data_IF_087777944321
#
_entry.id   IF_087777944321
#
_cell.length_a   1.000
_cell.length_b   1.000
_cell.length_c   1.000
_cell.angle_alpha   90.00
_cell.angle_beta   90.00
_cell.angle_gamma   90.00
#
_symmetry.space_group_name_H-M   'P 1'
#
loop_
_entity.id
_entity.type
_entity.pdbx_description
1 polymer ?
#
# COMPACT_ATOMS: atom_id res chain seq x y z
N UNK A 1 -25.93 1.27 -76.90
CA UNK A 1 -25.14 1.54 -75.69
C UNK A 1 -24.35 -0.04 -75.50
N UNK A 2 -23.04 0.62 -75.75
CA UNK A 2 -22.14 -0.79 -76.39
C UNK A 2 -22.50 -2.20 -75.23
N UNK A 3 -22.37 -3.62 -75.65
CA UNK A 3 -22.51 -4.49 -75.07
C UNK A 3 -21.39 -4.79 -74.00
N UNK A 4 -20.27 -4.52 -74.17
CA UNK A 4 -19.14 -4.12 -73.23
C UNK A 4 -19.29 -3.39 -71.75
N UNK A 5 -19.80 -2.63 -72.15
CA UNK A 5 -20.66 -1.77 -70.54
C UNK A 5 -20.95 -1.96 -69.83
N UNK A 6 -22.01 -3.38 -70.38
CA UNK A 6 -23.18 -3.37 -69.27
C UNK A 6 -22.82 -4.75 -68.67
N UNK A 7 -21.56 -5.61 -68.96
CA UNK A 7 -21.01 -7.01 -68.42
C UNK A 7 -19.75 -5.96 -67.56
N UNK A 8 -19.37 -5.56 -67.91
CA UNK A 8 -18.55 -4.44 -66.36
C UNK A 8 -18.93 -4.07 -65.56
N UNK A 9 -20.35 -3.58 -65.41
CA UNK A 9 -21.09 -3.25 -64.54
C UNK A 9 -21.90 -4.20 -63.85
N UNK A 10 -22.28 -5.31 -64.48
CA UNK A 10 -22.52 -6.52 -63.83
C UNK A 10 -21.78 -6.93 -62.79
N UNK A 11 -20.55 -7.02 -63.72
CA UNK A 11 -19.05 -7.88 -62.68
C UNK A 11 -19.02 -6.61 -61.63
N UNK A 12 -18.97 -5.92 -61.15
CA UNK A 12 -18.75 -5.08 -60.57
C UNK A 12 -19.39 -4.77 -59.76
N UNK A 13 -21.08 -4.61 -59.64
CA UNK A 13 -22.06 -5.01 -58.90
C UNK A 13 -21.92 -6.46 -58.20
N UNK A 14 -21.55 -7.56 -58.65
CA UNK A 14 -21.35 -9.12 -58.44
C UNK A 14 -20.02 -8.60 -57.24
N UNK A 15 -18.90 -7.69 -57.50
CA UNK A 15 -17.95 -8.02 -56.39
C UNK A 15 -18.83 -7.36 -54.69
N UNK A 16 -19.24 -6.25 -55.48
CA UNK A 16 -19.74 -4.91 -54.22
C UNK A 16 -20.92 -6.12 -53.49
N UNK A 17 -21.63 -6.27 -54.28
CA UNK A 17 -23.01 -7.16 -53.78
C UNK A 17 -21.91 -8.57 -52.55
N UNK A 18 -21.36 -9.34 -53.43
CA UNK A 18 -20.38 -10.77 -52.76
C UNK A 18 -19.61 -10.38 -52.30
N UNK A 19 -18.49 -8.90 -51.83
CA UNK A 19 -17.86 -8.32 -50.54
C UNK A 19 -17.82 -8.48 -49.29
N UNK A 20 -19.81 -8.03 -49.38
CA UNK A 20 -20.32 -8.14 -47.69
C UNK A 20 -20.53 -9.54 -47.19
N UNK A 21 -20.48 -10.47 -48.17
CA UNK A 21 -21.13 -11.40 -47.62
C UNK A 21 -19.94 -12.53 -47.21
N UNK A 22 -18.92 -12.41 -46.64
CA UNK A 22 -17.92 -13.04 -46.00
C UNK A 22 -16.91 -12.69 -44.90
N UNK A 23 -17.41 -12.08 -43.67
CA UNK A 23 -16.90 -12.03 -42.08
C UNK A 23 -17.15 -13.13 -41.46
N UNK A 24 -17.67 -14.11 -41.73
CA UNK A 24 -18.24 -15.08 -40.90
C UNK A 24 -17.47 -15.96 -39.83
N UNK A 25 -16.07 -15.83 -40.37
CA UNK A 25 -14.52 -16.93 -40.63
C UNK A 25 -14.51 -16.87 -38.93
N UNK A 26 -14.61 -17.79 -38.00
CA UNK A 26 -14.32 -18.49 -36.12
C UNK A 26 -13.19 -17.40 -36.24
N UNK A 27 -13.65 -16.51 -35.36
CA UNK A 27 -12.77 -15.88 -34.30
C UNK A 27 -11.97 -16.97 -33.71
N UNK A 28 -11.09 -16.73 -34.83
CA UNK A 28 -9.60 -17.53 -33.77
C UNK A 28 -9.47 -17.51 -32.57
N UNK A 29 -9.94 -18.17 -31.46
CA UNK A 29 -9.49 -18.14 -29.78
C UNK A 29 -8.34 -17.54 -29.59
N UNK A 30 -8.49 -15.98 -29.14
CA UNK A 30 -7.12 -15.93 -28.93
C UNK A 30 -6.86 -17.02 -27.74
N UNK A 31 -5.66 -17.03 -28.04
CA UNK A 31 -4.55 -18.11 -26.62
C UNK A 31 -4.78 -16.75 -25.79
N UNK A 32 -5.56 -16.62 -24.80
CA UNK A 32 -5.27 -15.98 -23.79
C UNK A 32 -4.09 -16.59 -22.88
N UNK A 33 -2.62 -16.42 -23.30
CA UNK A 33 -1.97 -16.62 -22.41
C UNK A 33 -2.20 -16.88 -20.89
N UNK A 34 -2.02 -18.81 -20.73
CA UNK A 34 -2.36 -18.98 -19.59
C UNK A 34 -1.26 -17.88 -18.69
N UNK A 35 -2.03 -17.24 -17.84
CA UNK A 35 -1.12 -16.30 -16.99
C UNK A 35 -0.09 -17.14 -16.12
N UNK A 36 1.05 -17.52 -16.52
CA UNK A 36 1.78 -18.38 -15.60
C UNK A 36 1.64 -17.90 -14.11
N UNK A 37 1.05 -19.19 -13.43
CA UNK A 37 1.07 -19.02 -12.44
C UNK A 37 2.17 -18.50 -11.63
N UNK A 38 2.44 -16.91 -11.39
CA UNK A 38 3.30 -16.06 -10.76
C UNK A 38 4.27 -16.87 -10.00
N UNK A 39 5.35 -17.86 -9.37
CA UNK A 39 5.81 -18.45 -8.54
C UNK A 39 5.59 -17.43 -7.34
N UNK A 40 4.64 -17.74 -6.50
CA UNK A 40 4.29 -17.15 -5.08
C UNK A 40 5.58 -17.24 -4.52
N UNK A 41 6.40 -15.84 -4.37
CA UNK A 41 7.58 -16.15 -3.78
C UNK A 41 7.32 -15.94 -2.11
N UNK A 42 8.24 -16.80 -1.13
CA UNK A 42 8.07 -16.99 -0.19
C UNK A 42 7.84 -15.54 0.77
N UNK A 43 7.47 -15.17 2.08
CA UNK A 43 7.37 -14.32 2.56
C UNK A 43 8.47 -13.88 3.19
N UNK A 44 8.77 -12.90 2.89
CA UNK A 44 10.44 -12.32 3.53
C UNK A 44 9.87 -12.16 4.71
N UNK A 45 10.86 -12.49 5.92
CA UNK A 45 11.01 -12.41 7.76
C UNK A 45 11.10 -10.85 7.49
N UNK A 46 10.15 -10.04 8.04
CA UNK A 46 11.08 -9.03 8.56
C UNK A 46 12.35 -8.74 9.00
N UNK A 47 13.33 -7.87 8.63
CA UNK A 47 14.01 -7.78 9.16
C UNK A 47 14.97 -7.87 10.33
N UNK A 48 15.04 -8.78 10.83
CA UNK A 48 14.87 -8.93 12.41
C UNK A 48 16.82 -8.38 12.96
N UNK A 49 17.43 -8.28 12.28
CA UNK A 49 18.72 -7.54 12.73
C UNK A 49 18.45 -6.17 12.59
N UNK A 50 17.01 -5.41 12.06
CA UNK A 50 17.34 -3.92 12.66
C UNK A 50 15.93 -3.99 13.83
N UNK A 51 15.07 -5.19 14.25
CA UNK A 51 14.33 -5.06 15.25
C UNK A 51 15.09 -5.42 16.26
N UNK A 52 16.09 -6.44 16.72
CA UNK A 52 16.62 -7.25 17.49
C UNK A 52 18.01 -6.16 18.18
N UNK A 53 18.30 -5.44 16.97
CA UNK A 53 19.35 -4.34 17.57
C UNK A 53 18.80 -3.24 17.84
N UNK A 54 18.82 -2.83 19.12
CA UNK A 54 18.06 -1.71 19.52
C UNK A 54 18.75 -0.30 19.20
N UNK A 55 20.11 -0.29 19.06
CA UNK A 55 20.93 0.68 18.30
C UNK A 55 20.60 1.03 16.82
N UNK A 56 20.67 0.12 16.20
CA UNK A 56 19.66 0.90 14.22
C UNK A 56 18.35 0.70 14.51
N UNK A 57 17.61 0.47 15.19
CA UNK A 57 16.39 0.95 15.85
C UNK A 57 16.61 2.55 16.19
N UNK A 58 16.90 2.75 17.29
CA UNK A 58 17.27 4.28 17.61
C UNK A 58 17.97 4.94 16.67
N UNK A 59 18.84 4.72 15.61
CA UNK A 59 19.41 5.41 14.81
C UNK A 59 18.13 5.65 13.28
N UNK A 60 17.67 5.01 13.51
CA UNK A 60 16.40 4.81 12.19
C UNK A 60 15.36 6.00 12.90
N UNK A 61 15.13 6.01 14.33
CA UNK A 61 14.11 7.00 15.04
C UNK A 61 14.55 8.18 15.02
N UNK A 62 15.82 8.46 15.26
CA UNK A 62 16.68 9.50 15.33
C UNK A 62 16.75 10.44 13.59
N UNK A 63 16.81 9.66 12.62
CA UNK A 63 17.33 9.81 11.43
C UNK A 63 15.68 10.31 10.47
N UNK A 64 14.62 9.51 10.89
CA UNK A 64 13.48 9.83 10.80
C UNK A 64 12.56 11.35 11.26
N UNK A 65 11.64 11.72 9.86
CA UNK A 65 10.71 13.12 10.05
C UNK A 65 9.76 12.68 10.54
N UNK A 66 9.17 11.08 10.29
CA UNK A 66 7.33 10.98 10.31
C UNK A 66 8.00 9.42 10.75
N UNK A 67 6.89 9.61 12.03
CA UNK A 67 6.80 8.06 12.71
C UNK A 67 5.23 7.83 12.64
N UNK A 68 4.84 6.82 12.09
CA UNK A 68 3.24 6.44 12.20
C UNK A 68 3.32 4.90 11.96
N UNK A 69 2.07 4.00 12.26
CA UNK A 69 1.63 3.27 12.27
C UNK A 69 -0.02 3.78 11.54
N UNK A 70 0.01 2.42 10.70
CA UNK A 70 -0.95 1.66 9.56
C UNK A 70 -1.24 0.40 9.51
N UNK A 71 -2.26 -0.19 8.91
CA UNK A 71 -3.00 -1.17 8.31
C UNK A 71 -2.06 -1.24 6.48
N UNK A 72 -1.92 -1.86 6.25
CA UNK A 72 -0.94 -2.19 4.66
C UNK A 72 -2.37 -2.66 4.03
N UNK A 73 -2.72 -2.01 3.14
CA UNK A 73 -3.94 -2.39 2.23
C UNK A 73 -3.34 -3.19 1.14
N UNK A 74 -2.05 -3.19 0.16
CA UNK A 74 -1.52 -3.59 -0.87
C UNK A 74 0.07 -3.48 -0.54
N UNK A 75 0.77 -4.50 -1.30
CA UNK A 75 1.96 -3.85 -1.99
C UNK A 75 2.29 -4.64 -2.87
N UNK A 76 3.07 -3.53 -3.95
CA UNK A 76 3.57 -3.93 -5.12
C UNK A 76 5.02 -3.86 -5.26
N UNK A 77 5.63 -4.99 -5.86
CA UNK A 77 6.87 -4.29 -6.37
C UNK A 77 7.02 -3.77 -7.59
N UNK A 78 7.53 -2.41 -7.07
CA UNK A 78 7.64 -1.43 -8.44
C UNK A 78 8.95 -1.48 -8.75
N UNK A 79 9.50 -1.08 -10.06
CA UNK A 79 10.67 -1.18 -11.28
C UNK A 79 10.30 0.30 -11.04
N UNK A 80 11.61 1.00 -10.32
CA UNK A 80 11.42 1.96 -11.01
C UNK A 80 12.06 2.23 -12.37
N UNK A 81 11.32 3.10 -13.24
CA UNK A 81 12.04 3.20 -14.66
C UNK A 81 13.18 4.01 -14.35
N UNK A 82 13.96 4.63 -13.59
CA UNK A 82 15.14 5.00 -13.37
C UNK A 82 16.09 3.93 -14.26
N UNK A 83 16.44 4.41 -15.21
CA UNK A 83 17.54 3.05 -15.96
C UNK A 83 18.60 2.97 -15.40
N UNK A 84 19.49 3.92 -14.51
CA UNK A 84 20.61 4.04 -14.04
C UNK A 84 20.58 3.17 -12.84
N UNK A 85 19.19 2.78 -12.29
CA UNK A 85 19.13 1.30 -11.11
C UNK A 85 18.13 0.51 -11.27
N UNK A 86 18.29 0.10 -11.69
CA UNK A 86 17.34 -1.26 -11.91
C UNK A 86 16.76 -2.27 -10.86
N UNK A 87 16.99 -1.47 -9.47
CA UNK A 87 16.67 -1.70 -8.36
C UNK A 87 15.09 -1.79 -7.99
N UNK A 88 14.64 -3.31 -7.49
CA UNK A 88 13.15 -3.12 -7.26
C UNK A 88 12.95 -1.73 -6.42
N UNK A 89 11.91 -1.85 -6.26
CA UNK A 89 11.17 -0.90 -4.55
C UNK A 89 9.77 -1.72 -4.47
N UNK A 90 9.67 -1.64 -2.88
CA UNK A 90 8.50 -1.79 -2.68
C UNK A 90 7.84 -0.81 -2.46
N UNK A 91 6.51 -0.94 -2.58
CA UNK A 91 5.85 0.10 -2.90
C UNK A 91 4.10 -0.42 -1.93
N UNK A 92 4.13 0.30 -0.70
CA UNK A 92 3.02 0.05 0.04
C UNK A 92 2.01 1.12 0.21
N UNK A 93 0.59 0.45 -0.08
CA UNK A 93 -0.89 1.23 0.39
C UNK A 93 -0.59 1.56 1.39
N UNK A 94 -0.84 2.10 2.35
CA UNK A 94 -1.06 2.14 3.76
C UNK A 94 -2.15 3.26 4.31
N UNK A 95 -3.05 2.52 4.90
CA UNK A 95 -4.16 2.87 5.81
C UNK A 95 -3.38 3.47 6.99
N UNK A 96 -3.07 5.19 7.09
CA UNK A 96 -3.28 5.47 8.42
C UNK A 96 -3.99 5.62 10.14
N UNK A 97 -3.48 4.99 10.53
CA UNK A 97 -3.85 4.65 12.11
C UNK A 97 -3.51 5.86 13.14
N UNK A 98 -2.15 6.22 13.22
CA UNK A 98 -1.49 7.05 14.47
C UNK A 98 -0.24 7.69 13.75
N UNK A 99 -0.27 9.08 14.12
CA UNK A 99 1.33 9.39 14.14
C UNK A 99 1.78 9.38 15.07
N UNK A 100 2.93 9.30 15.33
CA UNK A 100 3.76 8.74 16.55
C UNK A 100 4.76 9.66 16.64
N UNK A 101 5.84 10.23 15.96
CA UNK A 101 6.64 11.48 15.01
C UNK A 101 6.09 12.28 13.87
N UNK A 102 6.05 13.68 14.02
CA UNK A 102 6.46 14.52 12.85
C UNK A 102 4.81 15.41 12.95
N UNK A 103 5.09 16.38 12.53
CA UNK A 103 4.14 17.47 11.68
C UNK A 103 2.70 17.02 10.68
N UNK A 104 1.37 17.06 11.37
CA UNK A 104 0.27 16.52 10.71
C UNK A 104 0.25 16.94 9.30
N UNK A 105 0.39 18.49 9.86
CA UNK A 105 -0.27 19.80 8.18
C UNK A 105 0.80 19.43 7.46
N UNK A 106 2.24 18.97 7.26
CA UNK A 106 3.00 18.88 6.50
C UNK A 106 2.93 17.35 6.12
N UNK A 107 2.44 16.46 6.51
CA UNK A 107 2.12 15.24 6.02
C UNK A 107 1.10 14.66 5.12
N UNK A 108 0.18 15.82 5.46
CA UNK A 108 -1.31 15.81 4.71
C UNK A 108 -1.03 15.79 3.24
N UNK A 109 0.00 16.50 2.87
CA UNK A 109 0.81 16.76 1.50
C UNK A 109 0.83 15.24 0.80
N UNK A 110 1.04 14.17 1.58
CA UNK A 110 1.52 12.93 0.87
C UNK A 110 0.28 12.26 0.76
N UNK A 111 -1.18 12.55 1.43
CA UNK A 111 -2.20 11.70 1.99
C UNK A 111 -3.42 12.18 0.56
N UNK A 112 -3.92 10.50 0.37
CA UNK A 112 -5.25 10.93 -0.30
C UNK A 112 -6.28 10.85 1.13
N UNK A 113 -6.83 11.92 0.83
CA UNK A 113 -7.94 12.07 2.25
C UNK A 113 -9.32 11.22 1.59
N UNK A 114 -9.60 10.68 2.25
CA UNK A 114 -11.13 9.91 2.04
C UNK A 114 -12.14 10.08 2.85
N UNK A 115 -11.87 11.04 4.62
CA UNK A 115 -12.47 11.31 5.46
C UNK A 115 -12.34 12.47 5.60
N UNK A 116 -12.90 12.83 7.46
CA UNK A 116 -13.07 13.97 8.36
C UNK A 116 -11.83 14.76 7.93
N UNK A 117 -11.71 15.93 7.82
CA UNK A 117 -10.47 17.18 7.44
C UNK A 117 -9.45 17.28 8.54
N UNK A 118 -10.12 17.14 9.73
CA UNK A 118 -9.64 17.42 11.26
C UNK A 118 -8.55 16.18 11.74
N UNK A 119 -9.11 15.02 10.97
CA UNK A 119 -8.07 14.04 11.52
C UNK A 119 -7.41 13.04 10.42
N UNK A 120 -5.90 13.08 10.26
CA UNK A 120 -5.34 12.11 9.91
C UNK A 120 -5.70 10.76 9.63
N UNK A 121 -6.34 10.09 10.41
CA UNK A 121 -6.80 8.96 10.97
C UNK A 121 -7.57 8.67 10.21
N UNK A 122 -7.72 7.31 8.74
CA UNK A 122 -8.53 7.39 8.11
C UNK A 122 -8.12 7.42 6.59
N UNK A 123 -6.93 8.26 6.82
CA UNK A 123 -6.59 8.73 4.96
C UNK A 123 -5.65 7.41 4.94
N UNK A 124 -5.37 7.59 3.64
CA UNK A 124 -4.48 6.80 3.12
C UNK A 124 -3.06 7.18 2.15
N UNK A 125 -2.00 6.62 2.34
CA UNK A 125 -1.06 6.78 2.35
C UNK A 125 -0.07 6.02 1.43
N UNK A 126 0.71 6.70 0.49
CA UNK A 126 1.75 5.84 -0.53
C UNK A 126 3.27 5.42 -0.12
N UNK A 127 3.76 5.14 0.21
CA UNK A 127 5.06 4.66 1.05
C UNK A 127 6.21 3.91 0.11
N UNK A 128 6.85 4.10 -0.44
CA UNK A 128 7.98 3.45 -1.19
C UNK A 128 9.33 3.18 -0.40
N UNK A 129 9.49 1.90 -0.59
CA UNK A 129 11.34 1.05 0.16
C UNK A 129 11.86 1.17 -0.97
N UNK A 130 12.72 2.01 -0.86
CA UNK A 130 14.17 1.78 -2.16
C UNK A 130 14.68 0.63 -1.51
N UNK A 131 15.46 0.04 -2.71
CA UNK A 131 16.21 -1.32 -2.51
C UNK A 131 15.16 -2.49 -2.16
N UNK A 132 13.76 -2.75 -2.63
CA UNK A 132 12.86 -4.55 -2.69
C UNK A 132 14.27 -5.43 -2.65
N UNK A 133 14.33 -6.65 -1.48
CA UNK A 133 14.75 -7.67 -1.35
C UNK A 133 14.43 -8.45 -2.69
N UNK A 134 15.19 -8.94 -3.65
CA UNK A 134 14.13 -9.50 -4.96
C UNK A 134 14.17 -11.28 -4.98
N UNK A 135 14.68 -11.98 -4.08
CA UNK A 135 14.33 -13.30 -3.05
C UNK A 135 13.09 -13.55 -3.03
N UNK A 136 12.61 -12.47 -2.29
CA UNK A 136 11.08 -12.50 -1.10
C UNK A 136 10.13 -11.83 -1.54
N UNK A 137 9.10 -12.27 -1.27
CA UNK A 137 7.59 -11.39 -1.45
C UNK A 137 7.60 -9.95 0.40
N UNK A 138 7.39 -8.78 -0.67
CA UNK A 138 7.63 -7.79 0.80
C UNK A 138 6.77 -7.92 1.76
N UNK A 139 7.17 -7.91 3.08
CA UNK A 139 7.07 -7.54 4.53
C UNK A 139 6.67 -6.18 4.75
N UNK A 140 5.37 -6.15 5.28
CA UNK A 140 4.21 -7.03 5.77
C UNK A 140 3.56 -7.04 4.54
N UNK A 141 2.64 -8.27 4.94
CA UNK A 141 1.84 -8.91 3.65
C UNK A 141 0.52 -7.55 3.74
N UNK A 142 -0.27 -7.63 3.39
CA UNK A 142 -1.48 -6.91 2.76
C UNK A 142 -2.71 -7.22 4.02
N UNK A 143 -3.08 -6.26 4.68
CA UNK A 143 -3.87 -6.40 5.66
C UNK A 143 -3.43 -6.21 7.28
N UNK A 144 -1.94 -6.47 7.41
CA UNK A 144 -1.26 -6.52 8.26
C UNK A 144 -0.99 -5.01 9.13
N UNK A 145 -0.78 -4.85 10.14
CA UNK A 145 -0.45 -3.70 10.48
C UNK A 145 1.18 -3.22 10.88
N UNK A 146 1.64 -2.56 10.84
CA UNK A 146 3.19 -1.91 11.28
C UNK A 146 3.35 -0.34 11.08
N UNK A 147 4.43 -0.41 11.75
CA UNK A 147 5.28 0.81 11.92
C UNK A 147 6.16 1.67 11.29
N UNK A 148 6.16 2.64 10.28
CA UNK A 148 6.89 2.71 9.12
C UNK A 148 7.52 4.23 9.42
N UNK A 149 8.69 4.15 9.24
CA UNK A 149 9.15 4.91 9.40
C UNK A 149 10.11 5.81 8.49
N UNK A 150 9.68 7.02 8.20
CA UNK A 150 10.12 7.92 7.13
C UNK A 150 10.95 8.98 6.96
N UNK A 151 12.24 9.59 6.37
CA UNK A 151 12.73 10.63 6.29
C UNK A 151 11.89 12.09 5.73
N UNK A 152 10.82 11.65 5.33
CA UNK A 152 9.83 12.50 5.20
C UNK A 152 10.10 13.44 3.08
N UNK A 153 11.28 12.42 2.91
CA UNK A 153 11.40 12.68 1.25
C UNK A 153 10.67 12.22 0.49
N UNK A 154 10.52 12.63 -0.56
CA UNK A 154 9.62 12.40 -1.81
C UNK A 154 10.47 10.73 -2.36
N UNK A 155 9.84 10.07 -2.71
CA UNK A 155 10.51 8.59 -3.11
C UNK A 155 10.44 8.55 -4.92
N UNK A 156 9.41 9.46 -4.90
CA UNK A 156 9.07 9.85 -6.97
C UNK A 156 9.54 11.19 -6.88
N UNK A 157 10.03 11.81 -7.90
CA UNK A 157 9.96 13.40 -8.01
C UNK A 157 8.92 13.83 -8.61
N UNK A 158 7.54 13.37 -8.19
CA UNK A 158 6.30 14.19 -8.98
C UNK A 158 6.00 13.64 -10.33
N UNK A 159 6.49 12.17 -10.46
CA UNK A 159 6.11 11.41 -11.76
C UNK A 159 5.05 10.35 -11.43
N UNK A 160 3.94 10.83 -10.62
CA UNK A 160 2.96 10.18 -10.54
C UNK A 160 1.40 11.08 -9.61
N UNK A 161 0.05 10.63 -9.96
CA UNK A 161 -0.88 11.22 -9.85
C UNK A 161 -1.07 11.25 -8.44
N UNK A 162 0.71 10.46 -7.02
CA UNK A 162 -0.27 10.66 -5.55
C UNK A 162 1.25 10.77 -4.80
N UNK A 163 2.17 11.68 -4.36
CA UNK A 163 3.77 11.31 -3.74
C UNK A 163 3.62 10.65 -2.83
N UNK A 164 4.60 10.14 -3.32
CA UNK A 164 4.79 8.50 -2.54
C UNK A 164 5.89 9.42 -1.78
N UNK A 165 5.58 8.43 -0.14
CA UNK A 165 6.44 8.89 1.03
C UNK A 165 7.74 7.62 0.99
N UNK A 166 8.95 8.13 1.24
CA UNK A 166 10.20 7.36 1.29
C UNK A 166 10.37 6.65 2.81
N UNK A 167 10.23 5.39 2.88
CA UNK A 167 10.71 4.91 4.18
C UNK A 167 12.38 4.29 4.10
N UNK A 168 12.48 4.21 5.33
CA UNK A 168 14.24 4.20 5.58
C UNK A 168 14.71 2.89 5.79
N UNK A 169 13.36 2.34 6.56
CA UNK A 169 13.99 0.64 6.69
C UNK A 169 12.73 -0.01 6.42
N UNK A 170 12.65 -1.43 6.37
CA UNK A 170 11.74 -2.11 6.37
C UNK A 170 10.38 -2.08 7.57
N UNK A 171 9.29 -1.98 7.06
CA UNK A 171 8.00 -1.64 8.36
C UNK A 171 8.38 -2.60 9.73
N UNK A 172 8.29 -2.13 10.83
CA UNK A 172 8.64 -2.86 11.51
C UNK A 172 6.64 -3.46 12.13
N UNK A 173 7.06 -5.04 12.48
CA UNK A 173 5.59 -5.18 13.06
C UNK A 173 4.89 -4.78 14.22
N UNK A 174 3.82 -4.56 13.96
CA UNK A 174 2.64 -3.41 15.12
C UNK A 174 2.82 -4.51 16.22
N UNK A 175 3.62 -4.65 17.35
CA UNK A 175 3.35 -5.19 18.72
C UNK A 175 3.22 -4.47 19.66
N UNK A 176 2.61 -4.46 20.85
CA UNK A 176 3.29 -3.60 22.19
C UNK A 176 4.62 -3.53 22.34
N UNK A 177 5.57 -4.58 22.20
CA UNK A 177 7.11 -4.64 22.51
C UNK A 177 8.09 -3.38 21.63
N UNK A 178 7.51 -3.53 20.45
CA UNK A 178 7.92 -2.74 19.39
C UNK A 178 7.15 -1.16 19.43
N UNK A 179 5.85 -0.97 20.03
CA UNK A 179 5.36 0.13 19.72
C UNK A 179 5.98 0.85 21.27
N UNK A 180 6.35 0.59 21.70
CA UNK A 180 6.77 0.91 23.66
C UNK A 180 8.29 1.46 23.64
N UNK A 181 9.02 0.18 22.80
CA UNK A 181 10.23 0.82 22.61
C UNK A 181 10.24 2.13 21.07
N UNK A 182 9.89 1.89 20.64
CA UNK A 182 9.18 3.60 19.38
C UNK A 182 9.10 4.63 20.56
N UNK A 183 7.79 4.44 21.02
CA UNK A 183 7.48 5.39 21.60
C UNK A 183 8.24 6.01 22.76
N UNK A 184 8.60 4.84 23.77
CA UNK A 184 10.08 5.51 24.91
C UNK A 184 11.49 6.48 23.81
N UNK A 185 11.77 6.00 22.84
CA UNK A 185 13.04 6.45 21.61
C UNK A 185 12.10 7.75 20.84
N UNK A 186 10.91 7.84 20.85
CA UNK A 186 10.44 8.97 20.16
C UNK A 186 10.69 10.38 21.57
N UNK A 187 10.21 10.28 22.55
CA UNK A 187 9.88 10.27 23.47
C UNK A 187 11.82 11.57 24.14
N UNK A 188 12.60 10.36 24.19
CA UNK A 188 14.25 10.42 24.50
C UNK A 188 14.60 11.79 23.59
N UNK A 189 14.17 11.44 22.30
CA UNK A 189 14.63 12.51 20.89
C UNK A 189 14.20 13.72 20.51
N UNK A 190 12.89 13.52 21.23
CA UNK A 190 12.10 15.10 21.53
C UNK A 190 11.70 15.29 22.83
N UNK A 191 12.30 15.39 23.92
CA UNK A 191 11.78 15.70 25.19
C UNK A 191 10.49 16.60 25.07
N UNK A 192 9.70 16.14 25.37
CA UNK A 192 8.50 17.66 25.36
C UNK A 192 8.73 18.10 27.05
N UNK A 193 8.70 19.88 26.62
CA UNK A 193 9.07 20.15 28.05
C UNK A 193 8.22 19.81 28.70
N UNK A 194 9.17 20.38 30.09
CA UNK A 194 8.18 19.30 31.08
C UNK A 194 6.86 20.46 31.38
N UNK A 195 5.93 19.82 31.32
CA UNK A 195 4.67 21.09 31.49
C UNK A 195 3.35 20.11 30.65
N UNK A 196 3.51 19.45 30.34
CA UNK A 196 2.58 18.75 29.30
C UNK A 196 1.92 17.03 30.53
N UNK A 197 1.19 17.50 31.32
CA UNK A 197 0.60 16.52 32.16
C UNK A 197 -0.14 15.67 31.38
N UNK A 198 0.11 14.50 32.02
CA UNK A 198 -0.42 12.79 31.68
C UNK A 198 -1.79 12.90 31.62
N UNK A 199 -2.80 13.08 30.84
CA UNK A 199 -3.98 12.63 30.90
C UNK A 199 -4.26 11.39 30.56
N UNK A 200 -4.76 10.83 31.49
CA UNK A 200 -5.04 9.15 31.66
C UNK A 200 -6.43 9.38 30.72
N UNK A 201 -6.17 7.94 29.66
CA UNK A 201 -7.33 7.55 29.00
C UNK A 201 -7.75 7.10 29.78
N UNK A 202 -9.23 7.53 30.39
CA UNK A 202 -10.56 6.92 30.97
C UNK A 202 -10.92 6.11 29.69
N UNK A 203 -10.73 4.82 29.72
CA UNK A 203 -11.92 3.96 29.12
C UNK A 203 -11.71 2.89 30.27
N UNK A 204 -13.35 3.41 30.94
CA UNK A 204 -14.19 2.21 31.86
C UNK A 204 -15.60 2.31 31.22
N UNK A 205 -15.50 2.02 29.71
CA UNK A 205 -16.90 1.32 29.91
C UNK A 205 -17.33 -0.07 30.58
N UNK A 206 -18.14 0.43 31.37
CA UNK A 206 -18.81 -0.23 32.62
C UNK A 206 -19.97 -1.12 31.54
N UNK A 207 -19.92 -1.66 31.08
CA UNK A 207 -20.86 -3.01 30.43
C UNK A 207 -20.80 -3.65 31.65
N UNK A 208 -21.84 -3.10 32.22
CA UNK A 208 -22.88 -3.74 33.36
C UNK A 208 -24.14 -3.57 32.68
N UNK A 209 -24.73 -4.82 32.33
CA UNK A 209 -26.23 -4.85 31.94
C UNK A 209 -26.63 -6.95 32.21
N UNK A 210 -26.81 -6.92 33.04
CA UNK A 210 -27.39 -8.53 33.81
C UNK A 210 -27.79 -9.43 32.31
N UNK A 211 -28.17 -10.59 32.53
CA UNK A 211 -28.35 -11.19 31.70
C UNK A 211 -29.04 -12.19 32.88
N UNK A 212 -30.58 -12.30 32.88
CA UNK A 212 -30.97 -13.65 33.95
C UNK A 212 -30.98 -15.02 33.29
N UNK A 213 -30.63 -15.76 33.90
CA UNK A 213 -30.28 -17.45 33.68
C UNK A 213 -31.81 -17.90 33.75
N UNK A 214 -32.51 -18.13 32.91
CA UNK A 214 -33.92 -19.14 33.53
C UNK A 214 -33.22 -20.54 33.06
N UNK A 215 -32.73 -20.96 33.94
CA UNK A 215 -32.67 -22.83 34.15
C UNK A 215 -33.96 -23.31 33.67
N UNK A 216 -34.32 -23.95 32.34
CA UNK A 216 -35.37 -25.20 32.70
C UNK A 216 -35.00 -26.30 32.71
N UNK A 217 -34.83 -26.85 34.25
CA UNK A 217 -34.76 -28.42 34.79
C UNK A 217 -35.73 -29.10 34.39
N UNK A 218 -35.06 -30.03 33.55
CA UNK A 218 -36.34 -31.77 33.60
C UNK A 218 -36.10 -31.74 34.39
N UNK A 219 -36.62 -32.47 35.15
CA UNK A 219 -37.51 -33.90 36.34
C UNK A 219 -39.03 -33.94 36.13
#
# INVERSE_FOLDING_TARGET
MKPSMVIVYVIAMAIVVGGEIRIRGRVRKRFTSHRRHRAVLPPCNFNETIINDEWSLMEAIGKSKYIFTGKVLNVKKFRSEDETTKKKSNLYTVYLRRLLKGNISELRMFVKLEGSEDTLSGSTLMVERPRARESCAPAPRPRLSAIFLSDGTYADMGRGPTPRLRILTDPVPLTLYHLDRVNAAVKAFHPRSPGEAHVPSRNVESLGLSRPYLGAGDT
#
